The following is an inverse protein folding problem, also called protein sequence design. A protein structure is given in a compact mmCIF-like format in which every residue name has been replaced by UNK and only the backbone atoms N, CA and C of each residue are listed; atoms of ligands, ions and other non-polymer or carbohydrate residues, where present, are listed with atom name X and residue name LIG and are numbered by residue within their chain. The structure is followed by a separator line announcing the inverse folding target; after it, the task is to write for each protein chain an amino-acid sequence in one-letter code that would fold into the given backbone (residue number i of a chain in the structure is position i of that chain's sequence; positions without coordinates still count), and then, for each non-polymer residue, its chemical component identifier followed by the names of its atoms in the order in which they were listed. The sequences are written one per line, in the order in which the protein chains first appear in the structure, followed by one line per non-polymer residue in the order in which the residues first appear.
data_IF_332244122034
#
_entry.id   IF_332244122034
#
_cell.length_a   1.000
_cell.length_b   1.000
_cell.length_c   1.000
_cell.angle_alpha   90.00
_cell.angle_beta   90.00
_cell.angle_gamma   90.00
#
_symmetry.space_group_name_H-M   'P 1'
#
loop_
_entity.id
_entity.type
_entity.pdbx_description
1 polymer ?
#
# COMPACT_ATOMS: atom_id res chain seq x y z
N UNK A 1 48.43 -34.39 -38.33
CA UNK A 1 47.89 -33.35 -39.78
C UNK A 1 46.01 -32.72 -38.49
N UNK A 2 46.43 -31.18 -39.15
CA UNK A 2 45.73 -29.72 -38.51
C UNK A 2 44.13 -30.19 -38.89
N UNK A 3 43.31 -30.35 -37.97
CA UNK A 3 41.71 -30.34 -37.15
C UNK A 3 41.49 -29.23 -36.80
N UNK A 4 41.54 -27.79 -37.62
CA UNK A 4 40.75 -26.45 -36.61
C UNK A 4 39.97 -26.41 -36.16
N UNK A 5 40.19 -25.52 -34.91
CA UNK A 5 39.82 -24.64 -34.02
C UNK A 5 39.20 -23.15 -34.74
N UNK A 6 38.14 -23.03 -34.93
CA UNK A 6 37.01 -22.11 -35.10
C UNK A 6 37.04 -21.59 -34.42
N UNK A 7 37.58 -20.53 -34.68
CA UNK A 7 37.55 -18.91 -33.49
C UNK A 7 36.41 -18.14 -34.84
N UNK A 8 35.27 -17.95 -33.97
CA UNK A 8 34.31 -16.92 -34.73
C UNK A 8 34.45 -15.40 -34.31
N UNK A 9 35.34 -15.13 -35.34
CA UNK A 9 35.44 -13.27 -35.23
C UNK A 9 33.94 -12.60 -34.75
N UNK A 10 34.16 -11.62 -33.62
CA UNK A 10 33.06 -10.49 -33.59
C UNK A 10 33.38 -9.10 -34.22
N UNK A 11 32.26 -8.95 -35.08
CA UNK A 11 31.81 -8.02 -35.68
C UNK A 11 30.88 -7.51 -36.17
N UNK A 12 29.94 -6.97 -34.61
CA UNK A 12 29.21 -6.23 -34.40
C UNK A 12 29.07 -5.21 -35.01
N UNK A 13 28.58 -5.09 -35.86
CA UNK A 13 28.49 -3.56 -36.39
C UNK A 13 27.15 -2.06 -35.78
N UNK A 14 28.11 -1.49 -35.30
CA UNK A 14 27.35 -0.28 -34.74
C UNK A 14 26.36 0.52 -35.74
N UNK A 15 25.30 -0.02 -36.01
CA UNK A 15 24.44 1.11 -37.07
C UNK A 15 23.46 2.02 -35.58
N UNK A 16 23.97 3.36 -35.30
CA UNK A 16 23.04 4.15 -34.11
C UNK A 16 21.72 4.74 -35.06
N UNK A 17 20.51 4.18 -34.45
CA UNK A 17 19.32 4.49 -35.12
C UNK A 17 18.60 5.03 -33.43
N UNK A 18 18.47 6.04 -33.72
CA UNK A 18 17.55 6.98 -32.48
C UNK A 18 16.46 5.93 -32.73
N UNK A 19 15.79 6.03 -31.72
CA UNK A 19 14.46 5.90 -31.97
C UNK A 19 13.64 7.40 -31.28
N UNK A 20 12.81 8.09 -31.84
CA UNK A 20 12.46 9.17 -31.79
C UNK A 20 11.62 9.18 -30.29
N UNK A 21 11.46 10.00 -29.52
CA UNK A 21 10.84 10.49 -28.40
C UNK A 21 9.33 10.98 -28.80
N UNK A 22 8.07 10.68 -28.80
CA UNK A 22 7.18 10.79 -28.70
C UNK A 22 6.65 11.10 -26.73
N UNK A 23 6.74 11.90 -26.95
CA UNK A 23 6.28 12.92 -25.67
C UNK A 23 4.83 12.55 -25.83
N UNK A 24 4.05 11.59 -24.86
CA UNK A 24 3.01 11.64 -24.28
C UNK A 24 2.73 11.97 -22.75
N UNK A 25 2.17 12.61 -22.73
CA UNK A 25 1.30 13.17 -21.78
C UNK A 25 1.87 13.01 -19.98
N UNK A 26 2.39 14.15 -19.58
CA UNK A 26 1.99 14.52 -17.90
C UNK A 26 0.76 14.63 -17.53
N UNK A 27 0.60 13.48 -16.94
CA UNK A 27 -0.70 12.94 -15.69
C UNK A 27 -0.42 13.70 -14.83
N UNK A 28 -1.26 14.96 -14.74
CA UNK A 28 -1.53 16.04 -13.43
C UNK A 28 -1.40 15.35 -12.28
N UNK A 29 -0.41 15.60 -11.16
CA UNK A 29 -0.20 15.49 -10.24
C UNK A 29 -1.46 16.30 -9.25
N UNK A 30 -3.05 16.40 -9.11
CA UNK A 30 -3.54 16.81 -8.03
C UNK A 30 -3.01 17.22 -7.16
N UNK A 31 -2.94 18.35 -7.00
CA UNK A 31 -1.88 18.91 -5.42
C UNK A 31 -2.91 18.33 -4.24
N UNK A 32 -2.41 17.31 -3.74
CA UNK A 32 -3.23 16.95 -2.43
C UNK A 32 -2.62 17.77 -1.27
N UNK A 33 -3.36 18.85 -1.08
CA UNK A 33 -3.19 19.73 0.13
C UNK A 33 -2.09 19.88 0.74
N UNK A 34 -1.43 21.11 0.89
CA UNK A 34 -0.02 21.50 2.14
C UNK A 34 -0.84 21.32 3.37
N UNK A 35 -1.24 19.84 3.92
CA UNK A 35 -1.83 19.85 5.24
C UNK A 35 -0.52 19.72 6.25
N UNK A 36 -0.57 20.80 7.05
CA UNK A 36 0.28 20.93 8.45
C UNK A 36 0.22 19.56 8.64
N UNK A 37 1.12 18.86 8.48
CA UNK A 37 1.25 17.68 9.83
C UNK A 37 2.23 18.27 10.43
N UNK A 38 1.50 17.99 11.77
CA UNK A 38 2.35 18.29 13.36
C UNK A 38 4.10 17.72 13.52
N UNK A 39 4.48 18.45 13.43
CA UNK A 39 6.02 17.71 13.79
C UNK A 39 6.20 16.37 14.30
N UNK A 40 5.34 15.92 15.49
CA UNK A 40 5.24 14.73 15.95
C UNK A 40 4.69 13.62 15.06
N UNK A 41 3.95 13.82 14.09
CA UNK A 41 3.38 13.11 13.44
C UNK A 41 4.44 12.77 12.37
N UNK A 42 4.99 13.88 11.24
CA UNK A 42 6.18 13.62 10.84
C UNK A 42 7.14 12.85 11.15
N UNK A 43 7.59 13.27 12.04
CA UNK A 43 8.86 12.17 13.16
C UNK A 43 7.83 10.76 12.98
N UNK A 44 6.98 10.46 13.56
CA UNK A 44 6.21 9.23 13.83
C UNK A 44 6.01 8.27 11.99
N UNK A 45 5.75 9.19 11.05
CA UNK A 45 5.97 8.64 9.48
C UNK A 45 6.96 8.50 8.90
N UNK A 46 8.21 9.20 9.48
CA UNK A 46 9.24 8.70 9.47
C UNK A 46 10.18 7.41 10.07
N UNK A 47 9.79 7.53 11.57
CA UNK A 47 9.67 5.63 12.07
C UNK A 47 9.65 4.68 11.18
N UNK A 48 8.08 5.06 10.65
CA UNK A 48 7.51 3.90 9.90
C UNK A 48 8.20 3.70 8.63
N UNK A 49 8.46 4.61 8.02
CA UNK A 49 9.40 4.21 6.64
C UNK A 49 11.05 3.92 7.30
N UNK A 50 11.43 4.16 7.90
CA UNK A 50 12.95 2.82 8.37
C UNK A 50 12.48 1.73 9.07
N UNK A 51 11.45 1.72 10.01
CA UNK A 51 10.94 0.67 10.71
C UNK A 51 10.73 -0.43 9.76
N UNK A 52 9.68 -0.16 8.82
CA UNK A 52 9.01 -1.07 7.91
C UNK A 52 9.45 -1.15 6.45
N UNK A 53 10.22 -0.21 6.04
CA UNK A 53 10.76 0.18 4.52
C UNK A 53 9.04 0.84 4.04
N UNK A 54 8.47 1.35 4.67
CA UNK A 54 7.53 1.94 4.21
C UNK A 54 7.31 3.25 3.77
N UNK A 55 7.42 3.69 2.61
CA UNK A 55 7.33 5.22 2.12
C UNK A 55 5.62 5.56 1.90
N UNK A 56 5.14 5.69 3.44
CA UNK A 56 3.61 5.98 3.30
C UNK A 56 3.08 7.02 2.09
N UNK A 57 2.22 6.65 2.16
CA UNK A 57 1.12 7.67 0.46
C UNK A 57 0.27 8.94 1.72
N UNK A 58 0.36 9.63 1.06
CA UNK A 58 -0.38 10.85 1.61
C UNK A 58 -1.84 10.38 2.36
N UNK A 59 -2.36 9.06 1.90
CA UNK A 59 -3.79 9.15 2.44
C UNK A 59 -3.49 8.34 3.68
N UNK A 60 -2.16 7.92 4.07
CA UNK A 60 -1.87 7.19 5.44
C UNK A 60 -2.59 7.70 6.65
N UNK A 61 -1.59 8.91 6.77
CA UNK A 61 -2.17 9.60 7.99
C UNK A 61 -3.77 10.43 8.18
N UNK A 62 -4.13 10.55 7.09
CA UNK A 62 -5.37 11.20 6.68
C UNK A 62 -6.35 10.13 7.22
N UNK A 63 -6.31 8.96 7.32
CA UNK A 63 -7.31 7.54 7.11
C UNK A 63 -7.27 7.33 8.72
N UNK A 64 -5.89 7.88 9.23
CA UNK A 64 -5.48 7.88 10.96
C UNK A 64 -6.85 9.18 11.33
N UNK A 65 -6.08 9.89 11.01
CA UNK A 65 -7.30 11.54 11.36
C UNK A 65 -8.77 10.82 11.17
N UNK A 66 -9.16 10.31 10.19
CA UNK A 66 -10.51 9.75 9.93
C UNK A 66 -11.21 8.80 11.26
N UNK A 67 -10.29 8.15 11.62
CA UNK A 67 -10.35 7.06 12.22
C UNK A 67 -10.30 7.72 14.07
N UNK A 68 -9.34 8.58 14.13
CA UNK A 68 -10.16 9.48 15.18
C UNK A 68 -11.08 10.25 15.24
N UNK A 69 -11.71 11.16 14.00
CA UNK A 69 -13.07 11.26 14.15
C UNK A 69 -14.15 10.35 14.51
N UNK A 70 -14.06 9.28 14.23
CA UNK A 70 -15.09 8.09 14.43
C UNK A 70 -14.99 7.32 15.64
N UNK A 71 -13.48 7.19 16.64
CA UNK A 71 -13.35 6.67 18.14
C UNK A 71 -11.70 7.55 18.30
N UNK A 72 -12.20 8.75 18.82
CA UNK A 72 -11.00 9.60 19.61
C UNK A 72 -10.31 8.61 20.62
N UNK A 73 -11.16 7.84 21.51
CA UNK A 73 -10.31 7.15 22.74
C UNK A 73 -9.76 6.16 22.19
N UNK A 74 -10.18 5.66 21.57
CA UNK A 74 -9.28 3.80 20.45
C UNK A 74 -9.78 4.06 18.75
N UNK A 75 -8.88 5.10 18.62
CA UNK A 75 -8.98 4.89 17.14
C UNK A 75 -8.41 4.12 16.24
N UNK A 76 -7.49 2.75 17.10
CA UNK A 76 -7.01 2.13 15.87
C UNK A 76 -7.92 0.66 16.03
N UNK A 77 -8.71 0.79 16.94
CA UNK A 77 -10.20 -0.10 16.99
C UNK A 77 -11.37 0.51 16.25
N UNK A 78 -11.47 1.96 15.88
CA UNK A 78 -12.39 2.51 15.17
C UNK A 78 -13.19 1.83 14.25
N UNK A 79 -12.95 0.89 13.74
CA UNK A 79 -13.35 0.13 12.31
C UNK A 79 -13.68 -1.26 13.00
N UNK A 80 -13.53 -1.53 14.32
CA UNK A 80 -14.00 -3.30 15.15
C UNK A 80 -15.27 -3.52 14.63
N UNK A 81 -16.42 -2.50 14.33
CA UNK A 81 -17.98 -2.87 14.04
C UNK A 81 -18.28 -3.28 12.87
N UNK A 82 -17.56 -2.79 11.80
CA UNK A 82 -17.34 -3.60 10.27
C UNK A 82 -16.43 -4.64 10.19
N UNK A 83 -15.46 -5.20 11.15
CA UNK A 83 -14.62 -6.28 11.41
C UNK A 83 -13.36 -5.35 11.16
N UNK A 84 -12.87 -4.47 11.54
CA UNK A 84 -12.20 -3.90 10.99
C UNK A 84 -10.79 -3.55 11.89
N UNK A 85 -9.32 -3.70 12.07
CA UNK A 85 -8.45 -3.16 12.66
C UNK A 85 -7.53 -2.66 12.32
N UNK A 86 -6.84 -1.33 12.57
CA UNK A 86 -5.74 -0.75 12.18
C UNK A 86 -4.30 -1.53 13.32
N UNK A 87 -3.85 -1.50 12.62
CA UNK A 87 -2.37 -2.76 13.15
C UNK A 87 -0.74 -2.04 12.57
N UNK A 88 -0.28 -2.20 12.99
CA UNK A 88 1.76 -2.70 12.13
C UNK A 88 1.53 -0.75 11.83
N UNK A 89 2.34 -0.35 10.88
CA UNK A 89 2.10 0.93 10.79
C UNK A 89 1.06 2.52 11.79
N UNK A 90 0.20 1.71 11.58
CA UNK A 90 -0.39 2.54 12.46
C UNK A 90 -0.32 2.34 14.10
N UNK A 91 -0.27 1.10 14.36
CA UNK A 91 0.46 1.22 15.94
C UNK A 91 1.45 2.56 16.06
N UNK A 92 2.63 2.35 15.30
CA UNK A 92 3.63 3.12 15.48
C UNK A 92 3.39 5.20 15.43
N UNK A 93 2.08 5.08 14.48
CA UNK A 93 1.67 6.59 14.11
C UNK A 93 0.76 6.70 15.55
N UNK A 94 -0.04 5.90 16.43
CA UNK A 94 -0.86 6.49 17.34
C UNK A 94 -0.13 6.07 18.82
N UNK A 95 1.21 5.27 18.74
CA UNK A 95 1.63 5.10 20.46
C UNK A 95 3.39 6.08 19.92
N UNK A 96 4.10 6.00 18.67
CA UNK A 96 5.43 6.31 18.47
C UNK A 96 5.73 4.67 19.44
N UNK A 97 7.44 5.77 19.04
CA UNK A 97 8.47 4.75 19.69
C UNK A 97 9.60 5.88 21.02
N UNK A 98 9.69 5.50 21.74
CA UNK A 98 10.83 6.10 22.58
C UNK A 98 12.01 5.94 22.26
N UNK A 99 12.43 5.50 21.95
CA UNK A 99 13.70 4.73 21.22
C UNK A 99 14.06 4.96 19.72
N UNK A 100 15.54 5.18 19.46
CA UNK A 100 15.66 5.31 18.05
C UNK A 100 15.25 3.99 16.82
N UNK A 101 14.79 3.86 15.87
CA UNK A 101 14.20 3.06 15.39
C UNK A 101 15.33 2.18 14.63
N UNK A 102 15.71 1.22 14.44
CA UNK A 102 16.94 0.63 13.70
C UNK A 102 16.15 0.32 11.91
N UNK A 103 17.37 0.33 10.96
CA UNK A 103 16.47 0.24 9.69
C UNK A 103 15.60 -1.72 9.60
N UNK A 104 14.26 -1.61 9.26
CA UNK A 104 13.61 -2.45 9.32
C UNK A 104 13.57 -3.34 10.43
N UNK A 105 13.71 -2.59 11.69
CA UNK A 105 13.16 -3.59 12.85
C UNK A 105 12.05 -4.08 13.16
N UNK A 106 10.87 -3.56 12.24
CA UNK A 106 9.34 -3.93 12.40
C UNK A 106 9.03 -4.42 11.29
N UNK A 107 9.97 -4.82 10.47
CA UNK A 107 9.43 -5.75 9.33
C UNK A 107 9.24 -7.05 9.02
N UNK A 108 8.76 -7.65 10.43
CA UNK A 108 7.78 -8.30 10.93
C UNK A 108 6.85 -8.90 11.40
N UNK A 109 6.62 -7.34 12.15
CA UNK A 109 5.67 -7.00 12.32
C UNK A 109 4.22 -6.99 11.85
N UNK A 110 3.36 -8.00 12.07
CA UNK A 110 1.97 -8.25 11.43
C UNK A 110 2.83 -8.58 9.60
N UNK A 111 3.37 -9.52 9.76
CA UNK A 111 3.72 -10.00 8.22
C UNK A 111 3.86 -11.62 8.23
N UNK A 112 2.45 -11.88 7.65
CA UNK A 112 2.03 -13.34 7.49
C UNK A 112 3.10 -14.01 6.62
N UNK A 113 2.79 -15.12 6.66
CA UNK A 113 3.22 -16.57 6.43
C UNK A 113 3.80 -16.27 4.73
N UNK A 114 2.73 -15.86 4.38
CA UNK A 114 3.02 -15.54 2.46
C UNK A 114 2.99 -13.88 2.36
N UNK A 115 3.48 -13.47 3.31
CA UNK A 115 3.94 -11.81 2.89
C UNK A 115 4.91 -11.55 2.45
N UNK A 116 5.19 -11.03 1.17
CA UNK A 116 6.60 -10.68 0.32
C UNK A 116 7.34 -9.38 1.08
N UNK A 117 8.08 -9.48 1.08
CA UNK A 117 9.16 -7.57 1.45
C UNK A 117 8.61 -6.78 0.75
N UNK A 118 7.54 -6.58 -0.18
CA UNK A 118 6.83 -5.42 -0.92
C UNK A 118 5.74 -5.28 -0.11
N UNK A 119 4.97 -5.92 0.82
CA UNK A 119 3.71 -6.26 0.80
C UNK A 119 3.69 -6.01 2.61
N UNK A 120 3.53 -4.58 3.25
CA UNK A 120 3.42 -4.18 4.71
C UNK A 120 1.75 -3.76 4.95
N UNK A 121 1.04 -5.02 5.88
CA UNK A 121 -0.05 -5.08 6.47
C UNK A 121 -0.22 -3.55 7.59
N UNK A 122 -1.15 -3.29 7.31
CA UNK A 122 -1.60 -2.15 7.95
C UNK A 122 -3.11 -2.08 8.33
N UNK A 123 -4.11 -3.09 8.06
CA UNK A 123 -5.55 -3.51 8.73
C UNK A 123 -5.84 -4.77 8.56
N UNK A 124 -6.06 -5.67 9.39
CA UNK A 124 -6.48 -6.87 9.61
C UNK A 124 -8.33 -7.20 9.76
N UNK A 125 -8.78 -8.07 9.15
CA UNK A 125 -10.19 -7.97 9.16
C UNK A 125 -10.03 -9.41 10.66
N UNK A 126 -10.92 -8.55 11.57
CA UNK A 126 -11.65 -9.50 12.78
C UNK A 126 -12.20 -10.66 12.26
N UNK A 127 -13.19 -10.57 11.31
CA UNK A 127 -14.50 -11.12 11.04
C UNK A 127 -14.22 -12.29 10.62
N UNK A 128 -12.98 -12.33 9.36
CA UNK A 128 -12.76 -12.92 8.24
C UNK A 128 -11.18 -12.64 8.62
N UNK A 129 -10.26 -13.95 7.72
CA UNK A 129 -9.25 -14.30 8.01
C UNK A 129 -8.11 -13.57 6.98
N UNK A 130 -8.26 -12.33 6.57
CA UNK A 130 -7.76 -12.04 5.57
C UNK A 130 -6.87 -10.38 6.05
N UNK A 131 -6.26 -9.76 5.69
CA UNK A 131 -5.39 -8.81 6.26
C UNK A 131 -5.08 -8.01 4.95
N UNK A 132 -4.89 -6.50 5.50
CA UNK A 132 -5.00 -5.40 4.08
C UNK A 132 -3.68 -4.78 4.11
N UNK A 133 -2.96 -5.23 3.10
CA UNK A 133 -1.50 -4.10 3.39
C UNK A 133 -0.88 -2.85 1.62
N UNK A 134 0.12 -2.48 2.34
CA UNK A 134 0.30 -1.53 0.82
C UNK A 134 1.55 -2.48 0.61
N UNK A 135 1.52 -2.33 -1.25
CA UNK A 135 2.06 -3.31 -2.10
C UNK A 135 2.80 -2.26 -2.53
N UNK A 136 4.16 -2.17 -2.60
CA UNK A 136 5.26 -1.81 -3.25
C UNK A 136 5.99 -2.46 -4.57
N UNK A 137 6.02 -2.39 -5.75
CA UNK A 137 6.83 -2.52 -6.41
C UNK A 137 8.70 -2.58 -6.28
N UNK A 138 8.73 -0.99 -5.36
CA UNK A 138 9.86 -0.35 -5.67
C UNK A 138 10.32 0.28 -4.11
N UNK A 139 10.94 0.60 -3.96
CA UNK A 139 11.06 2.22 -2.74
C UNK A 139 10.62 3.13 -3.29
N UNK A 140 10.94 3.64 -4.65
CA UNK A 140 10.20 4.48 -5.00
C UNK A 140 8.74 5.09 -5.85
N UNK A 141 8.26 3.28 -5.99
CA UNK A 141 6.71 2.95 -6.42
C UNK A 141 5.88 3.82 -5.90
N UNK A 142 4.85 4.46 -6.08
CA UNK A 142 3.20 4.17 -5.41
C UNK A 142 3.00 3.22 -5.04
N UNK A 143 2.84 2.95 -3.84
CA UNK A 143 1.79 1.89 -3.14
C UNK A 143 0.69 1.67 -3.77
N UNK A 144 0.23 0.23 -3.77
CA UNK A 144 -1.09 0.22 -3.83
C UNK A 144 -1.91 -0.52 -3.00
N UNK A 145 -2.76 -0.68 -2.41
CA UNK A 145 -3.75 -1.62 -1.49
C UNK A 145 -3.99 -3.07 -2.22
N UNK A 146 -2.89 -4.37 -1.49
CA UNK A 146 -4.03 -5.36 -1.65
C UNK A 146 -3.97 -6.18 -0.07
N UNK A 147 -4.94 -6.85 -0.60
CA UNK A 147 -5.73 -7.99 0.76
C UNK A 147 -5.27 -9.53 0.14
N UNK A 148 -5.17 -10.09 0.91
CA UNK A 148 -4.35 -11.68 1.08
C UNK A 148 -5.14 -12.52 2.42
N UNK A 149 -5.34 -13.65 2.15
CA UNK A 149 -5.72 -14.34 2.73
C UNK A 149 -4.47 -15.45 3.26
N UNK A 150 -4.16 -15.36 4.43
CA UNK A 150 -2.67 -16.42 5.03
C UNK A 150 -3.27 -17.78 4.88
N UNK A 151 -4.18 -18.36 4.93
CA UNK A 151 -4.63 -19.76 5.29
C UNK A 151 -5.08 -19.86 4.10
N UNK A 152 -4.73 -19.48 2.87
CA UNK A 152 -5.52 -19.85 1.39
C UNK A 152 -4.12 -20.17 0.50
N UNK A 153 -3.90 -19.08 0.21
CA UNK A 153 -2.57 -18.93 -0.80
C UNK A 153 -1.76 -17.61 -0.84
N UNK A 154 -0.55 -17.75 -1.44
CA UNK A 154 0.12 -16.82 -1.51
C UNK A 154 -0.31 -15.62 -2.59
N UNK A 155 -1.38 -15.42 -2.95
CA UNK A 155 -2.27 -14.64 -4.18
C UNK A 155 -2.17 -13.14 -3.22
N UNK A 156 -2.01 -12.29 -3.98
CA UNK A 156 -2.25 -10.50 -3.78
C UNK A 156 -3.68 -9.98 -4.21
N UNK A 157 -4.77 -10.16 -4.10
CA UNK A 157 -5.57 -9.28 -4.94
C UNK A 157 -5.66 -8.19 -4.08
N UNK A 158 -5.77 -7.54 -5.27
CA UNK A 158 -5.99 -5.76 -5.39
C UNK A 158 -7.10 -5.24 -4.86
N UNK A 159 -6.99 -4.18 -3.71
CA UNK A 159 -7.69 -3.60 -2.88
C UNK A 159 -8.22 -2.28 -3.68
N UNK A 160 -7.21 -1.58 -3.75
CA UNK A 160 -7.58 -0.11 -4.29
C UNK A 160 -6.13 0.71 -4.04
N UNK A 161 -6.15 2.38 -4.45
CA UNK A 161 -5.20 3.10 -4.59
C UNK A 161 -4.81 3.59 -3.43
N UNK A 162 -5.65 3.61 -2.49
CA UNK A 162 -5.27 4.24 -1.17
C UNK A 162 -6.51 3.43 -0.63
N UNK A 163 -6.32 3.94 0.76
CA UNK A 163 -7.04 3.15 2.19
C UNK A 163 -8.26 3.75 1.87
N UNK A 164 -9.31 4.73 1.89
CA UNK A 164 -10.10 5.61 1.69
C UNK A 164 -11.02 4.60 0.06
N UNK A 165 -10.55 4.13 -0.69
CA UNK A 165 -11.06 3.37 -2.13
C UNK A 165 -11.35 2.42 -1.39
N UNK A 166 -9.90 1.81 -1.05
CA UNK A 166 -10.16 -0.03 -0.61
C UNK A 166 -11.43 0.11 0.25
N UNK A 167 -11.32 0.24 1.75
CA UNK A 167 -12.32 0.20 2.52
C UNK A 167 -13.61 0.92 2.19
N UNK A 168 -14.12 1.97 1.16
CA UNK A 168 -15.31 2.08 0.53
C UNK A 168 -15.71 0.60 -0.58
N UNK A 169 -14.89 0.14 -0.91
CA UNK A 169 -14.98 -0.86 -2.37
C UNK A 169 -15.74 -1.95 -1.10
N UNK A 170 -14.94 -2.24 -0.11
CA UNK A 170 -15.19 -3.40 0.65
C UNK A 170 -16.88 -2.99 1.45
N UNK A 171 -17.06 -1.72 1.74
CA UNK A 171 -18.17 -1.67 2.46
C UNK A 171 -19.41 -1.58 1.78
N UNK A 172 -18.94 -1.21 0.47
CA UNK A 172 -20.17 -0.95 -0.29
C UNK A 172 -20.70 -3.03 -1.02
N UNK A 173 -19.75 -3.81 -0.69
CA UNK A 173 -20.14 -5.50 -1.01
C UNK A 173 -20.68 -5.57 0.45
N UNK A 174 -20.44 -5.40 1.67
CA UNK A 174 -20.83 -5.59 2.52
C UNK A 174 -21.94 -4.30 2.95
N UNK A 175 -23.37 -5.03 3.40
CA UNK A 175 -24.90 -4.91 3.81
C UNK A 175 -24.74 -3.58 4.29
N UNK A 176 -25.93 -3.37 5.24
CA UNK A 176 -26.69 -1.99 5.51
C UNK A 176 -26.14 -1.46 6.80
N UNK A 177 -25.91 -2.23 7.53
CA UNK A 177 -25.02 -1.74 8.50
C UNK A 177 -23.87 -0.64 8.42
N UNK A 178 -23.16 -1.06 7.14
CA UNK A 178 -21.90 -0.31 6.55
C UNK A 178 -22.21 0.96 6.37
N UNK A 179 -23.57 1.76 5.99
CA UNK A 179 -24.07 2.68 5.39
C UNK A 179 -23.48 4.05 6.09
N UNK A 180 -23.74 4.53 7.35
CA UNK A 180 -23.36 5.72 8.07
C UNK A 180 -21.79 5.62 7.72
N UNK A 181 -21.17 4.21 8.18
CA UNK A 181 -19.91 4.52 8.09
C UNK A 181 -18.72 4.71 6.41
N UNK A 182 -19.95 4.16 5.70
CA UNK A 182 -19.48 4.68 4.25
C UNK A 182 -19.69 6.29 3.97
N UNK A 183 -20.82 6.91 4.04
CA UNK A 183 -21.11 8.07 4.00
C UNK A 183 -20.21 8.79 4.79
N UNK A 184 -19.82 8.94 6.49
CA UNK A 184 -18.75 9.40 6.72
C UNK A 184 -17.36 8.91 6.26
N UNK A 185 -16.99 8.09 5.70
CA UNK A 185 -16.29 7.87 4.65
C UNK A 185 -15.83 9.11 3.75
N UNK A 186 -16.81 8.89 2.86
CA UNK A 186 -16.84 9.41 1.76
C UNK A 186 -16.89 11.06 1.69
N UNK A 187 -17.79 11.52 2.81
CA UNK A 187 -17.73 12.93 3.36
C UNK A 187 -16.45 13.10 3.92
N UNK A 188 -15.54 12.80 4.96
CA UNK A 188 -14.34 12.89 5.13
C UNK A 188 -13.37 12.96 3.73
N UNK A 189 -12.96 11.78 2.91
CA UNK A 189 -12.56 11.97 1.70
C UNK A 189 -12.57 12.97 0.50
N UNK A 190 -14.34 13.70 0.45
CA UNK A 190 -14.30 14.42 -0.29
C UNK A 190 -13.51 15.81 0.22
N UNK A 191 -13.96 16.11 1.60
CA UNK A 191 -13.56 17.28 2.31
C UNK A 191 -12.03 17.34 2.10
N UNK A 192 -11.42 16.26 2.57
CA UNK A 192 -9.72 16.15 2.05
C UNK A 192 -9.79 15.83 0.78
N UNK A 193 -10.21 15.79 -0.05
CA UNK A 193 -10.00 15.93 -1.67
C UNK A 193 -9.28 14.91 -2.13
N UNK A 194 -9.37 13.72 -1.62
CA UNK A 194 -8.68 12.24 -1.03
C UNK A 194 -10.26 11.21 -2.72
N UNK A 195 -9.47 11.23 -3.51
CA UNK A 195 -9.93 10.14 -4.21
C UNK A 195 -10.72 9.07 -3.69
N UNK A 196 -11.63 8.54 -4.11
CA UNK A 196 -12.36 7.25 -3.68
C UNK A 196 -12.84 6.05 -4.40
N UNK A 197 -12.71 6.69 -5.47
CA UNK A 197 -13.44 5.62 -7.11
C UNK A 197 -12.15 4.72 -6.69
N UNK A 198 -12.36 3.20 -7.46
CA UNK A 198 -11.62 2.50 -7.93
C UNK A 198 -11.56 3.18 -9.22
N UNK A 199 -10.00 3.09 -9.78
CA UNK A 199 -9.31 3.49 -10.71
C UNK A 199 -10.42 2.35 -11.80
N UNK A 200 -11.09 2.78 -12.94
CA UNK A 200 -11.15 1.92 -14.12
C UNK A 200 -10.51 0.69 -14.86
N UNK A 201 -9.37 0.98 -14.53
CA UNK A 201 -8.29 -0.05 -14.87
C UNK A 201 -8.29 -1.31 -14.22
N UNK A 202 -8.56 -1.17 -12.85
CA UNK A 202 -8.81 -2.39 -12.51
C UNK A 202 -10.09 -3.64 -12.05
N UNK A 203 -10.59 -3.67 -12.37
CA UNK A 203 -11.80 -4.72 -12.51
C UNK A 203 -11.40 -6.34 -12.15
N UNK A 204 -9.98 -6.38 -12.73
CA UNK A 204 -9.31 -7.74 -12.92
C UNK A 204 -8.08 -8.06 -12.62
N UNK A 205 -7.50 -7.22 -11.85
CA UNK A 205 -6.44 -7.73 -11.53
C UNK A 205 -5.68 -8.79 -10.18
N UNK A 206 -6.46 -9.86 -10.10
CA UNK A 206 -4.89 -10.65 -9.49
C UNK A 206 -3.78 -10.74 -9.83
N UNK A 207 -3.12 -10.49 -8.35
CA UNK A 207 -1.67 -10.20 -8.59
C UNK A 207 -0.98 -11.96 -7.84
N UNK A 208 -0.65 -12.41 -8.95
CA UNK A 208 -0.23 -13.52 -8.63
C UNK A 208 1.31 -13.48 -8.53
N UNK A 209 1.74 -13.80 -6.84
CA UNK A 209 3.08 -13.35 -6.54
C UNK A 209 3.56 -15.30 -6.70
N UNK A 210 4.22 -15.70 -7.82
CA UNK A 210 4.40 -16.73 -7.68
C UNK A 210 5.74 -16.97 -7.22
N UNK A 211 6.20 -17.48 -6.01
CA UNK A 211 7.39 -17.65 -5.21
C UNK A 211 7.61 -19.49 -6.06
N UNK A 212 8.87 -19.17 -6.70
CA UNK A 212 9.30 -19.96 -7.37
C UNK A 212 10.41 -20.81 -5.77
N UNK A 213 9.46 -22.27 -5.49
CA UNK A 213 10.34 -22.85 -4.20
C UNK A 213 11.75 -23.27 -5.34
N UNK A 214 12.71 -23.15 -4.48
CA UNK A 214 13.93 -23.63 -4.78
C UNK A 214 14.61 -24.78 -3.92
#
# INVERSE_FOLDING_TARGET
MRGKSRKRSSKVIIEKQKPKVSKIVSEEESPISDYPISDEIQRRISMIGQGFHLKCSPDFPLFYEFCETLRADAPLEALLDVGFRLVGPFEILHLGSKEPVKNGQWSNYYRFYHDPPEFVTVIICTTEQYHIGYFRDSCESKPFLAKSTPMSNGVLEYCGQNLFACLRSILQEKCAESTDLLKSLIEFASFKNIPTGLSSFCKLSTIYVIWLKI
#
